data_IF_128874122108
#
_entry.id   IF_128874122108
#
_cell.length_a   1.000
_cell.length_b   1.000
_cell.length_c   1.000
_cell.angle_alpha   90.00
_cell.angle_beta   90.00
_cell.angle_gamma   90.00
#
_symmetry.space_group_name_H-M   'P 1'
#
loop_
_entity.id
_entity.type
_entity.pdbx_description
1 polymer ?
#
# COMPACT_ATOMS: atom_id res chain seq x y z
N UNK A 1 40.04 57.04 -8.02
CA UNK A 1 41.30 56.82 -8.93
C UNK A 1 40.60 56.56 -10.44
N UNK A 2 40.95 57.30 -11.29
CA UNK A 2 40.93 56.18 -12.78
C UNK A 2 42.36 55.34 -12.55
N UNK A 3 42.35 54.36 -14.00
CA UNK A 3 41.55 54.33 -15.03
C UNK A 3 40.66 53.23 -15.62
N UNK A 4 40.25 53.26 -16.70
CA UNK A 4 40.49 53.81 -18.42
C UNK A 4 40.87 53.17 -19.11
N UNK A 5 40.87 53.35 -20.79
CA UNK A 5 41.15 52.53 -21.63
C UNK A 5 40.52 51.14 -22.06
N UNK A 6 39.55 50.83 -23.43
CA UNK A 6 39.18 51.21 -24.53
C UNK A 6 39.87 50.21 -25.54
N UNK A 7 39.16 49.72 -26.07
CA UNK A 7 39.08 49.06 -27.79
C UNK A 7 37.73 48.92 -28.02
N UNK A 8 37.42 49.93 -29.31
CA UNK A 8 37.27 49.71 -30.88
C UNK A 8 36.14 49.15 -31.58
N UNK A 9 35.46 49.64 -31.94
CA UNK A 9 34.75 49.69 -32.92
C UNK A 9 35.22 48.44 -34.25
N UNK A 10 34.69 47.95 -34.96
CA UNK A 10 34.99 47.43 -36.52
C UNK A 10 33.42 46.70 -37.28
N UNK A 11 33.32 47.41 -37.96
CA UNK A 11 32.28 47.63 -38.58
C UNK A 11 31.40 45.89 -39.34
N UNK A 12 30.03 46.42 -39.60
CA UNK A 12 29.33 47.14 -40.02
C UNK A 12 29.11 46.19 -41.75
N UNK A 13 27.50 46.04 -42.57
CA UNK A 13 27.13 45.91 -43.84
C UNK A 13 27.36 44.42 -44.28
N UNK A 14 26.63 43.89 -44.86
CA UNK A 14 25.42 44.74 -46.41
C UNK A 14 24.28 43.68 -46.69
N UNK A 15 23.22 44.17 -46.22
CA UNK A 15 22.04 43.94 -47.64
C UNK A 15 21.41 42.72 -47.44
N UNK A 16 20.54 42.09 -48.11
CA UNK A 16 19.15 42.15 -48.72
C UNK A 16 18.34 40.94 -48.81
N UNK A 17 17.04 41.17 -49.19
CA UNK A 17 15.70 42.09 -48.87
C UNK A 17 14.78 41.05 -48.70
N UNK A 18 13.51 41.14 -48.37
CA UNK A 18 12.49 42.10 -47.91
C UNK A 18 11.06 41.17 -48.89
N UNK A 19 10.68 40.72 -48.43
CA UNK A 19 9.14 40.14 -49.02
C UNK A 19 8.64 38.80 -49.60
N UNK A 20 8.42 37.67 -49.35
CA UNK A 20 6.32 37.50 -48.37
C UNK A 20 5.56 36.92 -49.33
N UNK A 21 5.07 35.46 -49.36
CA UNK A 21 3.71 34.98 -49.20
C UNK A 21 3.51 33.76 -48.55
N UNK A 22 2.43 33.40 -48.24
CA UNK A 22 1.62 32.77 -46.92
C UNK A 22 2.01 31.44 -46.71
N UNK A 23 2.46 30.68 -45.93
CA UNK A 23 2.77 29.18 -45.77
C UNK A 23 1.37 28.35 -45.21
N UNK A 24 0.97 27.73 -45.94
CA UNK A 24 0.46 26.81 -45.52
C UNK A 24 0.55 25.88 -44.65
N UNK A 25 -0.35 25.30 -43.43
CA UNK A 25 -0.54 24.30 -42.22
C UNK A 25 0.26 23.20 -42.54
N UNK A 26 1.34 23.08 -42.46
CA UNK A 26 2.22 21.63 -42.67
C UNK A 26 1.92 20.92 -41.33
N UNK A 27 1.15 19.75 -41.34
CA UNK A 27 0.78 18.66 -40.73
C UNK A 27 2.24 18.46 -39.97
N UNK A 28 2.70 18.01 -38.98
CA UNK A 28 3.70 17.08 -38.76
C UNK A 28 3.58 16.12 -38.08
N UNK A 29 4.15 14.82 -39.35
CA UNK A 29 3.59 13.44 -38.64
C UNK A 29 3.78 13.17 -36.91
N UNK A 30 3.10 12.95 -36.39
CA UNK A 30 3.71 12.27 -34.99
C UNK A 30 4.31 10.69 -35.29
N UNK A 31 5.75 10.97 -35.34
CA UNK A 31 6.23 9.69 -35.43
C UNK A 31 6.37 8.68 -34.14
N UNK A 32 5.60 7.86 -34.48
CA UNK A 32 5.83 7.10 -32.76
C UNK A 32 6.75 6.05 -32.97
N UNK A 33 7.13 6.11 -31.93
CA UNK A 33 8.52 5.45 -31.65
C UNK A 33 8.02 3.67 -31.21
N UNK A 34 8.65 3.01 -32.38
CA UNK A 34 7.95 1.48 -32.03
C UNK A 34 8.76 0.66 -30.78
N UNK A 35 7.70 0.61 -29.84
CA UNK A 35 7.86 -0.26 -28.97
C UNK A 35 8.15 -1.54 -29.37
N UNK A 36 9.45 -2.15 -29.00
CA UNK A 36 10.05 -3.06 -29.47
C UNK A 36 9.97 -4.06 -28.07
N UNK A 37 8.60 -4.89 -28.52
CA UNK A 37 8.90 -5.68 -27.59
C UNK A 37 10.18 -6.95 -27.75
N UNK A 38 11.21 -7.24 -26.34
CA UNK A 38 12.07 -7.46 -26.05
C UNK A 38 11.59 -9.18 -25.58
N UNK A 39 11.75 -10.07 -26.21
CA UNK A 39 11.40 -11.78 -25.22
C UNK A 39 12.52 -11.61 -24.20
N UNK A 40 12.31 -11.16 -22.84
CA UNK A 40 13.35 -11.32 -21.95
C UNK A 40 12.79 -13.04 -21.95
N UNK A 41 14.20 -13.67 -21.80
CA UNK A 41 14.11 -14.81 -21.58
C UNK A 41 13.95 -14.94 -19.22
N UNK A 42 12.28 -15.28 -19.14
CA UNK A 42 12.09 -14.80 -17.44
C UNK A 42 12.91 -15.81 -16.85
N UNK A 43 14.24 -15.67 -16.13
CA UNK A 43 14.38 -16.89 -15.16
C UNK A 43 13.49 -17.30 -13.99
N UNK A 44 13.00 -18.19 -13.52
CA UNK A 44 12.34 -18.51 -12.58
C UNK A 44 12.82 -18.81 -11.29
N UNK A 45 14.28 -18.91 -11.46
CA UNK A 45 15.02 -18.97 -10.33
C UNK A 45 15.92 -17.70 -9.66
N UNK A 46 15.06 -17.10 -8.94
CA UNK A 46 15.82 -15.94 -7.75
C UNK A 46 17.09 -16.78 -7.31
N UNK A 47 18.27 -16.18 -7.54
CA UNK A 47 19.68 -16.72 -7.19
C UNK A 47 20.61 -15.35 -6.96
N UNK A 48 19.94 -14.73 -5.82
CA UNK A 48 20.64 -13.87 -5.23
C UNK A 48 21.86 -13.92 -4.70
N UNK A 49 23.29 -12.86 -4.91
CA UNK A 49 24.59 -13.20 -3.64
C UNK A 49 24.00 -13.49 -2.56
N UNK A 50 24.44 -13.96 -1.75
CA UNK A 50 24.42 -14.41 -0.56
C UNK A 50 24.52 -13.51 0.25
N UNK A 51 25.89 -12.67 0.15
CA UNK A 51 26.30 -11.52 0.57
C UNK A 51 25.89 -10.42 0.43
N UNK A 52 24.79 -9.95 -0.70
CA UNK A 52 24.00 -9.27 -0.75
C UNK A 52 22.78 -9.18 0.38
N UNK A 53 22.17 -10.45 0.54
CA UNK A 53 21.02 -10.75 1.57
C UNK A 53 21.92 -10.65 3.07
N UNK A 54 23.04 -10.89 3.26
CA UNK A 54 23.49 -11.16 4.45
C UNK A 54 23.38 -9.07 4.60
N UNK A 55 24.23 -8.45 3.82
CA UNK A 55 23.90 -6.84 3.94
C UNK A 55 22.60 -6.34 3.78
N UNK A 56 21.66 -7.18 3.57
CA UNK A 56 20.32 -6.74 3.53
C UNK A 56 20.00 -6.63 4.95
N UNK A 57 19.74 -8.24 5.51
CA UNK A 57 19.54 -8.37 6.78
C UNK A 57 19.98 -7.40 7.56
N UNK A 58 21.55 -6.63 7.66
CA UNK A 58 21.94 -6.15 8.44
C UNK A 58 21.76 -4.58 8.25
N UNK A 59 21.70 -4.31 7.32
CA UNK A 59 21.41 -3.16 6.90
C UNK A 59 19.56 -2.57 7.39
N UNK A 60 18.55 -4.12 7.87
CA UNK A 60 17.42 -3.90 7.77
C UNK A 60 17.19 -3.83 10.01
N UNK A 61 18.44 -4.44 9.86
CA UNK A 61 18.65 -4.92 11.64
C UNK A 61 19.06 -3.47 12.51
N UNK A 62 20.36 -2.74 11.45
CA UNK A 62 20.69 -1.54 11.86
C UNK A 62 19.62 -0.49 12.03
N UNK A 63 18.75 -0.47 10.61
CA UNK A 63 17.59 0.30 10.55
C UNK A 63 16.83 0.35 11.72
N UNK A 64 15.87 -0.50 12.22
CA UNK A 64 15.27 -1.47 13.21
C UNK A 64 15.95 -1.33 14.58
N UNK A 65 17.05 -0.89 15.10
CA UNK A 65 17.86 -0.91 16.33
C UNK A 65 19.02 0.28 15.86
N UNK A 66 18.35 1.79 16.96
CA UNK A 66 17.34 2.12 17.57
C UNK A 66 15.47 2.71 16.99
N UNK A 67 15.82 2.40 15.46
CA UNK A 67 14.39 3.14 14.92
C UNK A 67 14.95 4.48 14.63
N UNK A 68 15.86 5.45 14.76
CA UNK A 68 16.01 7.07 14.44
C UNK A 68 16.31 7.25 13.10
N UNK A 69 15.89 8.19 12.61
CA UNK A 69 15.92 8.65 11.67
C UNK A 69 17.46 8.45 11.36
N UNK A 70 18.29 9.01 12.35
CA UNK A 70 20.24 8.25 11.61
C UNK A 70 20.10 6.83 11.38
N UNK A 71 19.48 6.08 12.11
CA UNK A 71 20.02 4.48 11.91
C UNK A 71 18.89 4.19 10.64
N UNK A 72 17.58 4.86 10.56
CA UNK A 72 17.42 4.42 9.03
C UNK A 72 18.30 5.18 7.94
N UNK A 73 18.76 6.19 8.33
CA UNK A 73 19.94 6.57 7.03
C UNK A 73 21.27 5.82 6.68
N UNK A 74 21.58 5.17 8.07
CA UNK A 74 22.77 4.61 8.35
C UNK A 74 22.70 3.20 7.19
N UNK A 75 21.00 2.54 7.45
CA UNK A 75 20.54 1.48 6.61
C UNK A 75 20.50 1.41 5.40
N UNK A 76 19.91 2.84 5.12
CA UNK A 76 19.81 3.07 3.66
C UNK A 76 21.44 3.24 2.80
N UNK A 77 22.39 4.05 3.68
CA UNK A 77 23.16 4.06 3.16
C UNK A 77 24.60 2.72 3.29
N UNK A 78 24.34 1.91 3.53
CA UNK A 78 24.68 0.46 4.02
C UNK A 78 23.94 -0.83 2.56
N UNK A 79 22.56 -0.27 2.12
CA UNK A 79 22.06 -0.74 1.04
C UNK A 79 22.60 -0.25 -0.22
N UNK A 80 22.86 1.57 -0.38
CA UNK A 80 23.66 1.97 -1.60
C UNK A 80 24.92 1.25 -1.86
N UNK A 81 25.62 1.43 -0.87
CA UNK A 81 27.27 0.32 -1.07
C UNK A 81 27.07 -0.72 -1.58
N UNK A 82 25.81 -1.78 -1.06
CA UNK A 82 25.20 -3.03 -1.47
C UNK A 82 25.06 -2.78 -3.11
N UNK A 83 23.94 -1.86 -3.40
CA UNK A 83 23.28 -1.91 -5.10
C UNK A 83 25.11 -1.49 -5.80
N UNK A 84 25.85 -0.46 -5.52
CA UNK A 84 27.26 -0.35 -6.46
C UNK A 84 27.98 -1.17 -6.18
N UNK A 85 27.61 -2.39 -5.53
CA UNK A 85 28.98 -3.75 -5.62
C UNK A 85 28.31 -5.39 -6.55
N UNK A 86 26.91 -4.78 -6.80
CA UNK A 86 26.08 -6.04 -7.16
C UNK A 86 26.45 -6.03 -8.58
N UNK A 87 26.55 -7.42 -9.36
CA UNK A 87 26.75 -7.21 -11.09
C UNK A 87 25.56 -7.87 -11.42
N UNK A 88 24.84 -8.57 -10.48
CA UNK A 88 23.67 -9.51 -11.08
C UNK A 88 22.44 -8.73 -10.67
N UNK A 89 21.51 -8.86 -11.61
CA UNK A 89 20.26 -7.88 -11.60
C UNK A 89 19.09 -8.35 -10.55
N UNK A 90 18.86 -9.45 -10.00
CA UNK A 90 18.07 -10.37 -9.07
C UNK A 90 19.09 -9.35 -7.30
N UNK A 91 20.18 -9.54 -7.13
CA UNK A 91 20.65 -8.89 -6.23
C UNK A 91 20.44 -6.83 -5.98
N UNK A 92 20.86 -6.57 -6.93
CA UNK A 92 20.23 -5.11 -7.66
C UNK A 92 18.84 -4.84 -6.90
N UNK A 93 17.68 -5.62 -7.49
CA UNK A 93 16.73 -5.60 -7.49
C UNK A 93 16.25 -5.92 -5.95
N UNK A 94 16.63 -7.10 -4.75
CA UNK A 94 16.58 -7.36 -3.31
C UNK A 94 17.27 -6.48 -2.77
N UNK A 95 18.22 -5.82 -3.22
CA UNK A 95 19.02 -4.47 -2.04
C UNK A 95 17.86 -3.28 -2.91
N UNK A 96 16.99 -3.12 -4.00
CA UNK A 96 16.26 -2.10 -4.12
C UNK A 96 14.52 -2.58 -3.87
N UNK A 97 14.26 -3.25 -3.32
CA UNK A 97 12.96 -3.72 -2.55
C UNK A 97 13.35 -3.15 -0.97
N UNK A 98 14.62 -3.71 -0.64
CA UNK A 98 15.16 -3.55 0.50
C UNK A 98 15.06 -2.24 0.74
N UNK A 99 15.31 -1.25 -0.27
CA UNK A 99 15.65 0.57 0.30
C UNK A 99 13.99 0.83 0.12
N UNK A 100 13.40 0.30 -0.58
CA UNK A 100 11.88 0.78 -0.51
C UNK A 100 11.27 0.86 0.49
N UNK A 101 11.51 -0.56 1.14
CA UNK A 101 11.19 -0.93 2.53
C UNK A 101 11.33 0.29 3.60
N UNK A 102 12.84 0.27 3.82
CA UNK A 102 12.78 1.64 4.81
C UNK A 102 12.75 2.93 4.08
N UNK A 103 12.37 2.99 3.37
CA UNK A 103 11.87 4.47 2.43
C UNK A 103 10.29 4.78 3.43
N UNK A 104 9.44 3.70 2.58
CA UNK A 104 8.01 3.42 3.29
C UNK A 104 7.89 3.65 4.65
N UNK A 105 8.28 2.83 5.09
CA UNK A 105 8.20 3.15 7.06
C UNK A 105 9.00 4.17 7.36
N UNK A 106 9.43 5.11 6.49
CA UNK A 106 9.96 6.39 6.83
C UNK A 106 8.99 7.24 6.27
N UNK A 107 7.97 7.19 5.32
CA UNK A 107 6.56 7.47 4.39
C UNK A 107 6.99 8.58 3.09
N UNK A 108 8.11 7.85 3.09
CA UNK A 108 8.96 8.91 1.75
C UNK A 108 8.50 7.91 0.50
N UNK A 109 7.12 7.52 -0.39
CA UNK A 109 6.73 6.80 -0.58
C UNK A 109 7.02 7.04 -2.07
N UNK A 110 6.91 8.37 -2.74
CA UNK A 110 7.59 8.81 -4.07
C UNK A 110 9.15 7.88 -4.02
N UNK A 111 10.16 8.44 -2.99
CA UNK A 111 11.27 7.73 -3.42
C UNK A 111 11.60 6.52 -3.29
N UNK A 112 10.15 5.44 -2.62
CA UNK A 112 10.26 4.17 -2.66
C UNK A 112 9.77 3.95 -3.94
N UNK A 113 8.56 4.04 -4.44
CA UNK A 113 8.19 4.17 -6.07
C UNK A 113 9.20 4.32 -6.68
N UNK A 114 10.13 5.24 -6.82
CA UNK A 114 11.36 5.22 -7.75
C UNK A 114 12.56 4.26 -7.74
N UNK A 115 12.57 3.85 -6.25
CA UNK A 115 13.52 2.76 -6.43
C UNK A 115 12.89 1.22 -6.94
N UNK A 116 11.41 1.29 -6.84
CA UNK A 116 10.97 -0.19 -7.00
C UNK A 116 10.51 -0.11 -8.74
N UNK A 117 9.89 1.40 -9.15
CA UNK A 117 10.22 1.55 -10.85
C UNK A 117 11.46 1.02 -11.59
N UNK A 118 12.63 1.71 -10.80
CA UNK A 118 14.41 1.02 -11.08
C UNK A 118 14.53 -0.88 -11.76
N UNK A 119 13.42 -1.26 -10.48
CA UNK A 119 13.52 -3.02 -10.97
C UNK A 119 13.22 -3.38 -11.86
N UNK A 120 11.62 -2.58 -12.89
CA UNK A 120 11.33 -2.35 -14.34
C UNK A 120 12.53 -2.43 -15.28
N UNK A 121 13.40 -1.87 -14.94
CA UNK A 121 14.64 -1.63 -16.25
C UNK A 121 15.62 -2.81 -16.15
N UNK A 122 15.54 -3.74 -15.18
CA UNK A 122 16.27 -4.85 -14.85
C UNK A 122 15.81 -5.92 -15.83
N UNK A 123 16.50 -6.40 -17.11
CA UNK A 123 15.86 -6.80 -18.25
C UNK A 123 16.21 -8.17 -17.42
N UNK A 124 17.24 -8.57 -17.02
CA UNK A 124 17.42 -10.00 -16.38
C UNK A 124 17.13 -10.45 -15.29
N UNK A 125 16.28 -9.59 -14.39
CA UNK A 125 15.81 -10.19 -12.83
C UNK A 125 14.48 -11.21 -12.93
N UNK A 126 14.53 -12.46 -12.39
CA UNK A 126 13.73 -13.05 -12.09
C UNK A 126 12.10 -12.93 -12.12
N UNK A 127 11.11 -13.76 -12.54
CA UNK A 127 9.72 -13.63 -12.14
C UNK A 127 9.35 -12.83 -10.59
N UNK A 128 9.99 -13.67 -9.96
CA UNK A 128 9.12 -13.53 -8.55
C UNK A 128 10.36 -11.94 -8.33
N UNK A 129 11.02 -11.66 -8.53
CA UNK A 129 11.77 -10.41 -8.36
C UNK A 129 10.39 -9.11 -9.15
N UNK A 130 10.06 -9.87 -9.83
CA UNK A 130 9.26 -8.54 -10.80
C UNK A 130 7.84 -8.65 -10.14
N UNK A 131 7.47 -9.96 -9.52
CA UNK A 131 5.76 -9.88 -8.77
C UNK A 131 5.93 -9.21 -7.72
N UNK A 132 7.21 -9.55 -6.87
CA UNK A 132 7.46 -8.45 -5.88
C UNK A 132 7.26 -7.18 -6.00
N UNK A 133 7.40 -6.70 -7.00
CA UNK A 133 7.84 -4.95 -7.24
C UNK A 133 6.82 -4.54 -7.91
N UNK A 134 6.13 -5.31 -8.46
CA UNK A 134 4.53 -4.94 -8.98
C UNK A 134 3.65 -4.92 -7.74
N UNK A 135 3.70 -6.12 -6.82
CA UNK A 135 2.70 -6.02 -5.67
C UNK A 135 3.03 -4.34 -4.47
N UNK A 136 4.40 -4.26 -4.57
CA UNK A 136 4.66 -3.13 -3.77
C UNK A 136 4.41 -1.52 -4.53
N UNK A 137 4.49 -1.62 -5.56
CA UNK A 137 4.31 -0.57 -6.37
C UNK A 137 2.97 -0.39 -6.05
N UNK A 138 1.53 -1.29 -6.51
CA UNK A 138 0.36 -1.21 -6.20
C UNK A 138 0.09 -0.77 -4.72
N UNK A 139 0.66 -1.61 -3.62
CA UNK A 139 0.40 -1.27 -2.73
C UNK A 139 0.70 0.60 -1.97
N UNK A 140 2.11 0.70 -2.49
CA UNK A 140 2.13 2.03 -2.34
C UNK A 140 1.51 2.91 -3.43
N UNK A 141 1.06 3.14 -4.46
CA UNK A 141 0.07 3.48 -5.20
C UNK A 141 -1.67 3.25 -4.78
N UNK A 142 -2.32 2.40 -3.86
CA UNK A 142 -3.31 2.49 -3.30
C UNK A 142 -3.47 3.15 -2.03
N UNK A 143 -1.82 3.12 -1.44
CA UNK A 143 -1.94 3.94 -0.10
C UNK A 143 -2.01 5.41 -0.37
N UNK A 144 -1.15 6.05 -1.26
CA UNK A 144 -1.34 7.38 -2.08
C UNK A 144 -2.40 8.01 -2.44
N UNK A 145 -3.64 6.88 -2.85
CA UNK A 145 -4.97 6.96 -3.44
C UNK A 145 -4.99 7.24 -4.72
N UNK A 146 -4.34 6.73 -5.62
CA UNK A 146 -3.73 6.74 -6.90
C UNK A 146 -4.48 5.41 -7.29
N UNK A 147 -5.85 5.05 -7.32
CA UNK A 147 -6.43 4.03 -7.91
C UNK A 147 -6.19 3.22 -9.41
N UNK A 148 -6.04 4.41 -10.46
CA UNK A 148 -5.98 4.03 -11.83
C UNK A 148 -4.40 3.73 -12.07
N UNK A 149 -3.74 4.09 -11.47
CA UNK A 149 -2.25 3.32 -11.49
C UNK A 149 -1.58 2.36 -11.25
N UNK A 150 -2.28 2.14 -10.05
CA UNK A 150 -3.10 1.05 -9.27
C UNK A 150 -3.30 -0.48 -10.23
N UNK A 151 -4.47 0.05 -10.76
CA UNK A 151 -4.86 -0.40 -11.77
C UNK A 151 -4.15 -1.34 -12.55
N UNK A 152 -3.33 0.08 -13.23
CA UNK A 152 -2.74 -0.36 -15.03
C UNK A 152 -1.40 -1.42 -14.27
N UNK A 153 -1.12 -1.23 -13.12
CA UNK A 153 0.32 -2.05 -12.78
C UNK A 153 0.34 -3.27 -12.43
N UNK A 154 -1.25 -3.50 -11.98
CA UNK A 154 -1.76 -4.91 -11.88
C UNK A 154 -2.00 -5.83 -13.14
N UNK A 155 -2.61 -4.91 -13.57
CA UNK A 155 -2.80 -5.61 -15.11
C UNK A 155 -1.16 -5.83 -16.13
N UNK A 156 -0.22 -4.94 -15.85
CA UNK A 156 1.32 -5.42 -16.67
C UNK A 156 1.44 -6.87 -15.25
N UNK A 157 1.05 -7.06 -14.14
CA UNK A 157 1.78 -8.12 -13.10
C UNK A 157 0.96 -8.87 -13.38
N UNK A 158 -0.15 -9.05 -14.28
CA UNK A 158 -0.76 -10.30 -15.15
C UNK A 158 0.38 -10.79 -15.97
N UNK A 159 0.39 -9.69 -17.32
CA UNK A 159 1.03 -9.76 -18.86
C UNK A 159 2.25 -10.47 -18.25
N UNK A 160 3.01 -10.29 -17.24
CA UNK A 160 3.70 -11.27 -16.73
C UNK A 160 3.71 -12.78 -17.01
N UNK A 161 3.10 -13.13 -16.89
CA UNK A 161 1.98 -14.67 -17.03
C UNK A 161 2.07 -14.94 -18.85
N UNK A 162 1.31 -14.06 -19.38
CA UNK A 162 1.02 -14.30 -20.75
C UNK A 162 2.14 -14.90 -21.37
N UNK A 163 3.37 -14.14 -20.85
CA UNK A 163 4.67 -14.10 -22.01
C UNK A 163 4.70 -15.43 -21.31
N UNK A 164 4.67 -16.57 -20.71
CA UNK A 164 5.73 -17.39 -19.91
C UNK A 164 4.98 -18.87 -21.42
N UNK A 165 6.13 -19.77 -21.79
CA UNK A 165 6.19 -20.57 -22.24
C UNK A 165 5.15 -22.04 -21.87
N UNK A 166 4.75 -22.62 -22.37
CA UNK A 166 3.39 -23.32 -22.01
C UNK A 166 3.90 -24.79 -21.13
N UNK A 167 5.46 -24.80 -21.39
CA UNK A 167 6.39 -26.06 -20.66
C UNK A 167 6.19 -25.89 -19.06
N UNK A 168 6.17 -24.18 -18.72
CA UNK A 168 6.36 -24.08 -17.64
C UNK A 168 5.04 -24.00 -16.66
N UNK A 169 3.45 -24.21 -16.96
CA UNK A 169 2.86 -24.04 -16.43
C UNK A 169 2.40 -24.79 -15.39
N UNK A 170 3.45 -25.93 -14.98
CA UNK A 170 2.96 -27.01 -14.18
C UNK A 170 3.94 -26.76 -13.12
N UNK A 171 4.42 -25.83 -12.62
CA UNK A 171 5.98 -25.30 -12.02
C UNK A 171 4.91 -24.82 -10.59
N UNK A 172 4.92 -25.41 -9.66
CA UNK A 172 4.20 -25.16 -8.33
C UNK A 172 4.84 -23.12 -7.85
N UNK A 173 6.11 -23.12 -7.91
CA UNK A 173 6.62 -22.01 -7.85
C UNK A 173 5.97 -20.69 -8.74
N UNK A 174 6.01 -20.91 -10.16
CA UNK A 174 5.03 -20.38 -10.93
C UNK A 174 3.88 -20.08 -10.57
N UNK A 175 2.80 -21.43 -10.04
CA UNK A 175 1.65 -20.99 -9.82
C UNK A 175 1.16 -20.24 -8.45
N UNK A 176 2.31 -20.10 -8.02
CA UNK A 176 2.22 -19.69 -6.50
C UNK A 176 2.23 -17.83 -6.92
N UNK A 177 3.14 -17.39 -8.08
CA UNK A 177 3.57 -16.02 -8.42
C UNK A 177 2.27 -15.11 -8.81
N UNK A 178 1.39 -16.06 -10.13
CA UNK A 178 0.27 -16.21 -10.77
C UNK A 178 -0.79 -15.94 -9.53
N UNK A 179 -0.90 -16.67 -8.76
CA UNK A 179 -2.22 -16.84 -7.55
C UNK A 179 -1.87 -15.33 -6.83
N UNK A 180 -0.63 -15.11 -6.56
CA UNK A 180 0.10 -13.67 -6.04
C UNK A 180 -0.20 -12.63 -6.88
N UNK A 181 -0.08 -12.27 -7.91
CA UNK A 181 -0.19 -11.45 -8.62
C UNK A 181 -2.06 -11.32 -9.14
N UNK A 182 -3.06 -12.27 -9.28
CA UNK A 182 -4.48 -12.26 -9.30
C UNK A 182 -5.13 -11.65 -8.01
N UNK A 183 -4.04 -11.90 -6.34
CA UNK A 183 -4.76 -11.06 -5.54
C UNK A 183 -4.71 -10.09 -5.40
N UNK A 184 -3.62 -9.52 -6.26
CA UNK A 184 -2.99 -8.01 -6.12
C UNK A 184 -4.24 -7.15 -7.17
N UNK A 185 -4.48 -7.86 -8.30
CA UNK A 185 -5.45 -7.51 -9.01
C UNK A 185 -6.64 -7.60 -8.52
N UNK A 186 -7.43 -8.66 -7.77
CA UNK A 186 -8.69 -8.50 -7.10
C UNK A 186 -9.09 -7.72 -6.29
N UNK A 187 -7.85 -7.15 -5.44
CA UNK A 187 -7.77 -5.97 -4.22
C UNK A 187 -7.97 -4.64 -4.63
N UNK A 188 -7.26 -4.56 -5.84
CA UNK A 188 -7.18 -3.19 -6.71
C UNK A 188 -8.98 -3.15 -7.26
N UNK A 189 -9.35 -4.24 -7.70
CA UNK A 189 -10.76 -4.07 -8.34
C UNK A 189 -11.54 -4.34 -7.27
N UNK A 190 -11.52 -4.45 -6.09
CA UNK A 190 -12.38 -4.38 -4.40
C UNK A 190 -12.56 -3.24 -3.87
N UNK A 191 -11.33 -2.55 -3.76
CA UNK A 191 -11.26 -0.81 -3.73
C UNK A 191 -11.94 -0.17 -4.73
N UNK A 192 -11.99 -0.08 -5.95
CA UNK A 192 -12.22 0.53 -7.19
C UNK A 192 -13.94 -0.01 -7.15
N UNK A 193 -14.86 -1.04 -6.35
CA UNK A 193 -15.63 -1.12 -6.35
C UNK A 193 -16.48 -2.65 -7.45
N UNK A 194 -15.60 -2.96 -7.65
CA UNK A 194 -15.76 -4.04 -8.97
C UNK A 194 -15.81 -5.62 -8.24
N UNK A 195 -16.54 -5.74 -7.19
CA UNK A 195 -16.71 -7.00 -6.59
C UNK A 195 -17.17 -7.88 -6.94
N UNK A 196 -18.02 -7.80 -8.29
CA UNK A 196 -17.89 -9.37 -9.43
C UNK A 196 -16.73 -9.55 -10.04
N UNK A 197 -15.70 -8.65 -10.40
CA UNK A 197 -14.45 -8.69 -10.68
C UNK A 197 -13.27 -9.18 -10.00
N UNK A 198 -13.46 -8.29 -8.58
CA UNK A 198 -12.47 -9.04 -7.71
C UNK A 198 -12.85 -10.44 -7.16
N UNK A 199 -14.23 -10.91 -7.15
CA UNK A 199 -14.67 -12.40 -6.92
C UNK A 199 -13.95 -13.16 -7.90
N UNK A 200 -14.23 -12.99 -9.01
CA UNK A 200 -13.32 -13.50 -10.24
C UNK A 200 -12.25 -14.08 -10.20
N UNK A 201 -11.47 -13.02 -9.88
CA UNK A 201 -9.68 -13.43 -9.66
C UNK A 201 -9.51 -13.88 -8.13
N UNK A 202 -10.71 -14.06 -7.06
CA UNK A 202 -10.47 -14.69 -5.89
C UNK A 202 -11.04 -15.80 -5.96
N UNK A 203 -12.09 -16.52 -6.81
CA UNK A 203 -12.55 -18.09 -7.04
C UNK A 203 -11.18 -18.76 -7.77
N UNK A 204 -10.65 -18.04 -8.70
CA UNK A 204 -9.45 -19.28 -8.78
C UNK A 204 -8.40 -19.46 -7.86
N UNK A 205 -8.42 -18.47 -6.97
CA UNK A 205 -7.34 -18.68 -5.70
C UNK A 205 -7.53 -20.16 -5.01
N UNK A 206 -8.82 -19.94 -4.87
CA UNK A 206 -9.88 -20.79 -3.70
C UNK A 206 -9.52 -22.13 -4.36
N UNK A 207 -9.00 -22.86 -5.81
CA UNK A 207 -8.68 -23.69 -6.40
C UNK A 207 -7.61 -24.22 -6.07
N UNK A 208 -6.47 -23.68 -5.57
CA UNK A 208 -4.45 -23.89 -5.49
C UNK A 208 -4.71 -23.19 -3.66
N UNK A 209 -3.86 -24.26 -2.97
CA UNK A 209 -3.90 -24.49 -1.67
C UNK A 209 -3.33 -22.71 -1.34
N UNK A 210 -4.04 -22.32 -0.35
CA UNK A 210 -3.55 -20.43 -0.20
C UNK A 210 -2.82 -20.57 1.20
N UNK A 211 -1.62 -21.28 0.81
CA UNK A 211 -0.67 -21.06 2.06
C UNK A 211 0.10 -19.79 2.74
N UNK A 212 0.24 -18.58 1.59
CA UNK A 212 0.68 -17.87 1.77
C UNK A 212 -0.01 -16.65 2.51
N UNK A 213 0.92 -15.96 3.41
CA UNK A 213 -0.13 -14.77 4.14
C UNK A 213 -0.64 -13.62 3.32
N UNK A 214 0.11 -12.86 2.37
CA UNK A 214 -0.65 -11.64 1.66
C UNK A 214 -1.69 -12.44 0.96
N UNK A 215 -1.80 -13.61 0.37
CA UNK A 215 -3.06 -13.89 -0.43
C UNK A 215 -4.44 -14.29 -0.25
N UNK A 216 -3.62 -15.33 1.26
CA UNK A 216 -4.51 -15.54 2.53
C UNK A 216 -5.16 -14.37 2.65
N UNK A 217 -4.58 -13.21 3.37
CA UNK A 217 -4.48 -12.01 4.00
C UNK A 217 -6.05 -11.19 2.78
N UNK A 218 -5.47 -11.13 2.15
CA UNK A 218 -6.03 -10.08 1.24
C UNK A 218 -7.63 -10.97 0.42
N UNK A 219 -7.33 -12.53 0.41
CA UNK A 219 -8.96 -13.39 0.38
C UNK A 219 -9.14 -13.49 1.34
N UNK A 220 -9.10 -13.10 2.56
CA UNK A 220 -10.26 -12.91 3.91
C UNK A 220 -10.61 -11.99 3.68
N UNK A 221 -9.80 -10.40 3.82
CA UNK A 221 -10.34 -9.14 3.70
C UNK A 221 -11.53 -8.90 2.46
N UNK A 222 -11.34 -9.79 1.29
CA UNK A 222 -12.47 -10.12 0.38
C UNK A 222 -13.50 -11.07 0.96
N UNK A 223 -13.37 -11.71 1.65
CA UNK A 223 -14.45 -12.73 1.90
C UNK A 223 -15.42 -11.97 3.55
N UNK A 224 -14.00 -10.94 4.55
CA UNK A 224 -14.84 -10.69 5.72
C UNK A 224 -15.82 -9.13 4.95
N UNK A 225 -15.69 -8.64 3.97
CA UNK A 225 -16.05 -7.30 2.96
C UNK A 225 -17.41 -7.98 2.59
N UNK A 226 -17.50 -8.98 2.25
CA UNK A 226 -18.94 -10.01 1.84
C UNK A 226 -19.33 -10.86 2.50
N UNK A 227 -19.40 -10.38 3.68
CA UNK A 227 -20.27 -11.32 4.85
C UNK A 227 -19.71 -12.97 5.04
N UNK A 228 -18.87 -13.71 4.34
CA UNK A 228 -18.18 -14.85 4.36
C UNK A 228 -17.30 -15.47 5.49
N UNK A 229 -17.58 -14.62 6.82
CA UNK A 229 -17.13 -14.66 7.89
C UNK A 229 -16.40 -15.66 8.72
N UNK A 230 -17.01 -17.09 8.49
CA UNK A 230 -16.55 -17.96 8.77
C UNK A 230 -15.13 -18.77 7.93
N UNK A 231 -14.94 -18.13 6.79
CA UNK A 231 -13.57 -18.54 5.67
C UNK A 231 -12.74 -17.25 6.24
N UNK A 232 -13.07 -16.07 6.38
CA UNK A 232 -12.60 -15.32 6.76
C UNK A 232 -11.80 -15.15 8.01
N UNK A 233 -12.70 -15.73 8.81
CA UNK A 233 -11.79 -16.30 10.13
C UNK A 233 -10.97 -17.37 10.15
N UNK A 234 -10.96 -18.42 9.63
CA UNK A 234 -10.06 -19.40 9.48
C UNK A 234 -8.93 -19.24 8.53
N UNK A 235 -8.86 -18.01 7.37
CA UNK A 235 -7.73 -17.49 6.80
C UNK A 235 -6.81 -16.65 7.50
N UNK A 236 -7.96 -15.54 8.45
CA UNK A 236 -6.99 -15.02 9.37
C UNK A 236 -5.95 -15.57 10.14
N UNK A 237 -6.99 -16.46 10.74
CA UNK A 237 -5.93 -17.27 12.27
C UNK A 237 -5.16 -18.40 11.18
N UNK A 238 -4.75 -18.37 9.87
CA UNK A 238 -3.85 -19.38 9.19
C UNK A 238 -2.82 -18.25 8.79
N UNK A 239 -3.14 -17.06 8.44
CA UNK A 239 -1.91 -16.16 8.45
C UNK A 239 -1.19 -15.71 9.60
N UNK A 240 -1.74 -15.64 10.75
CA UNK A 240 -1.31 -15.08 12.07
C UNK A 240 -0.28 -16.52 12.82
N UNK A 241 -0.96 -17.76 12.35
CA UNK A 241 0.05 -19.32 12.77
C UNK A 241 1.20 -19.34 11.57
N UNK A 242 0.61 -18.73 10.23
CA UNK A 242 1.74 -19.74 9.35
C UNK A 242 3.15 -18.36 9.52
N UNK A 243 2.80 -17.00 9.46
CA UNK A 243 4.32 -16.08 9.58
C UNK A 243 4.94 -16.17 10.31
N UNK A 244 4.91 -17.23 11.93
CA UNK A 244 6.27 -17.02 12.70
C UNK A 244 6.91 -18.13 12.42
N UNK A 245 6.72 -18.86 11.84
CA UNK A 245 7.49 -20.26 11.13
C UNK A 245 8.47 -20.13 10.19
N UNK A 246 7.70 -19.03 8.78
CA UNK A 246 8.67 -19.26 7.84
C UNK A 246 9.99 -17.93 7.85
N UNK A 247 11.25 -18.46 7.92
CA UNK A 247 12.32 -17.35 8.33
C UNK A 247 13.04 -16.89 7.07
N UNK A 248 13.25 -17.41 5.92
CA UNK A 248 14.11 -17.00 4.77
C UNK A 248 14.09 -15.88 4.05
N UNK A 249 13.91 -14.73 3.72
CA UNK A 249 14.08 -14.02 2.91
C UNK A 249 15.11 -14.54 1.28
N UNK A 250 15.54 -15.93 1.54
CA UNK A 250 16.02 -16.35 0.40
C UNK A 250 14.84 -16.91 -0.66
N UNK A 251 13.42 -17.43 -0.06
CA UNK A 251 12.71 -17.98 -0.74
C UNK A 251 12.43 -16.95 -2.07
N UNK A 252 12.43 -17.13 -3.00
CA UNK A 252 11.47 -16.84 -4.37
C UNK A 252 10.42 -16.06 -4.05
N UNK A 253 9.45 -17.30 -3.89
CA UNK A 253 7.72 -17.33 -3.56
C UNK A 253 8.01 -16.07 -2.26
N UNK A 254 8.18 -16.17 -1.65
CA UNK A 254 8.08 -14.91 -0.44
C UNK A 254 8.94 -13.67 -0.18
N UNK A 255 9.37 -13.48 -1.56
CA UNK A 255 10.29 -12.33 -1.40
C UNK A 255 9.03 -11.23 -1.47
N UNK A 256 8.36 -10.30 -0.46
CA UNK A 256 7.76 -9.28 -0.51
C UNK A 256 8.66 -7.88 0.34
N UNK A 257 8.08 -6.90 -0.18
CA UNK A 257 8.67 -5.23 -0.30
C UNK A 257 7.19 -4.44 0.49
N UNK A 258 8.03 -3.24 1.26
CA UNK A 258 6.88 -1.92 1.72
C UNK A 258 5.99 -2.57 2.39
N UNK A 259 4.51 -2.32 2.37
CA UNK A 259 3.29 -2.67 3.37
C UNK A 259 2.87 -4.43 2.88
N UNK A 260 3.79 -4.49 2.35
CA UNK A 260 3.77 -6.37 1.93
C UNK A 260 4.42 -7.66 2.31
N UNK A 261 5.52 -6.73 3.48
CA UNK A 261 6.23 -7.47 4.40
C UNK A 261 5.61 -8.25 5.00
N UNK A 262 6.37 -9.22 6.08
CA UNK A 262 6.18 -10.38 7.07
C UNK A 262 5.31 -9.93 7.95
N UNK A 263 5.78 -8.69 8.96
CA UNK A 263 5.62 -8.33 10.04
C UNK A 263 4.48 -7.45 9.75
N UNK A 264 4.07 -6.36 8.74
CA UNK A 264 3.14 -5.71 8.21
C UNK A 264 2.05 -6.88 7.86
N UNK A 265 1.84 -7.99 7.41
CA UNK A 265 1.05 -8.90 6.84
C UNK A 265 0.48 -9.27 8.36
N UNK A 266 0.94 -9.93 9.26
CA UNK A 266 1.12 -10.33 10.68
C UNK A 266 0.17 -8.73 11.50
N UNK A 267 0.59 -7.73 11.81
CA UNK A 267 -0.09 -6.68 11.76
C UNK A 267 -1.42 -6.13 11.19
N UNK A 268 -1.25 -6.75 10.09
CA UNK A 268 -2.90 -6.61 9.53
C UNK A 268 -3.72 -7.96 9.18
N UNK A 269 -3.19 -8.87 9.56
CA UNK A 269 -3.81 -10.21 10.15
C UNK A 269 -4.54 -9.79 11.41
N UNK A 270 -3.69 -9.71 12.34
CA UNK A 270 -4.07 -9.66 13.71
C UNK A 270 -5.17 -8.86 13.69
N UNK A 271 -5.31 -7.33 13.15
CA UNK A 271 -6.04 -6.43 12.91
C UNK A 271 -7.16 -6.48 12.58
N UNK A 272 -7.61 -7.40 11.02
CA UNK A 272 -8.41 -8.02 10.78
C UNK A 272 -9.41 -8.75 11.06
N UNK A 273 -8.87 -9.96 11.45
CA UNK A 273 -9.58 -10.64 12.82
C UNK A 273 -10.04 -10.12 13.58
N UNK A 274 -9.47 -9.33 14.42
CA UNK A 274 -9.94 -8.25 15.37
C UNK A 274 -11.50 -7.52 14.50
N UNK A 275 -11.41 -7.15 13.68
CA UNK A 275 -12.44 -6.45 13.03
C UNK A 275 -12.96 -7.46 12.95
N UNK A 276 -13.05 -8.16 12.50
CA UNK A 276 -14.20 -9.52 12.16
C UNK A 276 -14.59 -9.89 13.52
N UNK A 277 -13.99 -10.28 14.62
CA UNK A 277 -15.05 -10.57 15.75
C UNK A 277 -15.65 -9.31 16.29
N UNK A 278 -15.42 -7.97 16.04
CA UNK A 278 -15.86 -6.97 16.29
C UNK A 278 -17.68 -6.84 15.46
N UNK A 279 -17.53 -7.49 14.31
CA UNK A 279 -18.97 -7.51 13.69
C UNK A 279 -19.34 -8.72 13.52
N UNK A 280 -19.16 -9.71 14.37
CA UNK A 280 -19.39 -10.82 14.76
C UNK A 280 -20.23 -10.51 16.11
N UNK A 281 -19.71 -9.52 16.75
CA UNK A 281 -20.19 -8.75 18.21
C UNK A 281 -19.62 -9.66 19.51
N UNK A 282 -18.41 -10.13 19.03
CA UNK A 282 -17.46 -10.90 20.07
C UNK A 282 -16.78 -10.15 20.11
N UNK A 283 -17.15 -8.82 21.26
CA UNK A 283 -16.43 -7.75 21.43
C UNK A 283 -14.88 -8.16 22.84
N UNK A 284 -14.88 -8.84 23.01
CA UNK A 284 -14.08 -9.76 24.01
C UNK A 284 -12.62 -9.75 23.16
N UNK A 285 -12.92 -10.89 22.02
CA UNK A 285 -11.69 -11.54 21.13
C UNK A 285 -11.83 -10.28 20.63
N UNK A 286 -12.36 -9.27 20.11
CA UNK A 286 -11.62 -8.34 19.29
C UNK A 286 -11.23 -7.73 20.06
N UNK A 287 -11.03 -7.01 21.40
CA UNK A 287 -10.33 -5.98 21.98
C UNK A 287 -9.27 -6.68 22.19
N UNK A 288 -9.20 -8.13 22.63
CA UNK A 288 -8.15 -8.79 22.59
C UNK A 288 -7.15 -8.86 21.54
N UNK A 289 -7.83 -9.00 20.11
CA UNK A 289 -7.03 -9.08 18.75
C UNK A 289 -6.69 -7.52 18.24
N UNK A 290 -7.16 -6.49 18.26
CA UNK A 290 -6.88 -5.49 18.53
C UNK A 290 -5.79 -4.53 19.09
N UNK A 291 -5.97 -4.98 20.67
CA UNK A 291 -4.81 -4.39 21.10
C UNK A 291 -3.69 -5.28 20.91
N UNK A 292 -3.55 -6.73 20.39
CA UNK A 292 -2.66 -7.23 20.26
C UNK A 292 -2.07 -6.55 19.11
N UNK A 293 -2.71 -6.43 18.06
CA UNK A 293 -2.26 -5.26 16.81
C UNK A 293 -1.82 -3.82 16.81
N UNK A 294 -2.34 -3.12 17.87
CA UNK A 294 -1.95 -2.08 18.44
C UNK A 294 -0.45 -2.74 19.12
N UNK A 295 0.12 -3.15 19.68
CA UNK A 295 1.33 -3.56 20.37
C UNK A 295 2.21 -3.94 19.13
N UNK A 296 2.05 -4.95 18.19
CA UNK A 296 2.79 -4.95 17.27
C UNK A 296 3.06 -3.65 16.32
N UNK A 297 1.85 -2.74 16.21
CA UNK A 297 2.52 -1.77 15.69
C UNK A 297 3.36 -0.72 16.23
N UNK A 298 3.09 -0.39 17.65
CA UNK A 298 3.49 0.30 18.47
C UNK A 298 5.58 -0.41 18.61
N UNK A 299 5.48 -1.59 18.84
CA UNK A 299 7.18 -2.25 18.65
C UNK A 299 7.39 -2.24 17.29
N UNK A 300 7.00 -2.38 16.28
CA UNK A 300 7.11 -2.38 14.70
C UNK A 300 7.63 -1.34 14.59
N UNK A 301 6.54 -0.23 14.37
CA UNK A 301 6.89 1.05 13.76
C UNK A 301 7.23 2.00 14.50
N UNK A 302 6.72 1.76 15.91
CA UNK A 302 6.82 2.80 16.66
C UNK A 302 5.48 3.70 16.82
N UNK A 303 5.38 4.01 18.08
CA UNK A 303 4.47 4.58 18.96
C UNK A 303 3.98 5.67 18.64
N UNK A 304 4.65 7.12 16.96
CA UNK A 304 4.06 7.92 16.91
C UNK A 304 3.93 7.59 14.97
N UNK A 305 4.35 6.01 14.74
CA UNK A 305 3.99 5.96 13.37
C UNK A 305 2.63 5.81 12.61
N UNK A 306 2.32 6.55 11.52
CA UNK A 306 0.35 6.16 10.87
C UNK A 306 0.15 5.23 11.34
N UNK A 307 0.41 4.29 11.10
CA UNK A 307 -0.24 2.46 11.25
C UNK A 307 -0.51 2.39 12.64
N UNK A 308 -0.26 3.29 13.88
CA UNK A 308 -0.70 2.91 15.16
C UNK A 308 -1.99 3.50 15.24
N UNK A 309 -2.30 4.82 14.48
CA UNK A 309 -3.22 5.99 14.08
C UNK A 309 -4.39 4.74 13.23
N UNK A 310 -4.00 4.35 12.40
CA UNK A 310 -4.90 3.25 11.83
C UNK A 310 -5.55 1.80 12.78
N UNK A 311 -4.59 1.42 13.13
CA UNK A 311 -5.18 0.72 14.80
C UNK A 311 -6.37 1.13 15.70
N UNK A 312 -5.53 2.32 16.21
CA UNK A 312 -6.70 2.94 16.30
C UNK A 312 -7.59 3.47 16.20
N UNK A 313 -8.19 3.35 14.81
CA UNK A 313 -9.25 4.03 14.54
C UNK A 313 -10.22 2.61 14.32
N UNK A 314 -9.50 1.50 14.34
CA UNK A 314 -9.99 0.44 14.25
C UNK A 314 -10.73 -0.33 15.51
N UNK A 315 -9.76 -0.11 16.55
CA UNK A 315 -10.46 -0.17 18.43
C UNK A 315 -11.36 1.06 18.46
N UNK A 316 -11.32 2.39 17.88
CA UNK A 316 -12.83 3.46 18.27
C UNK A 316 -13.57 2.94 17.38
N UNK A 317 -13.89 2.05 16.40
CA UNK A 317 -15.07 1.48 15.64
C UNK A 317 -15.55 0.39 16.25
N UNK A 318 -14.85 -0.42 17.11
CA UNK A 318 -14.89 -1.45 17.72
C UNK A 318 -15.62 -1.05 19.06
N UNK A 319 -15.32 -0.12 19.80
CA UNK A 319 -15.97 0.59 20.94
C UNK A 319 -17.45 1.24 20.66
N UNK A 320 -17.65 1.74 19.51
CA UNK A 320 -18.92 2.37 18.75
C UNK A 320 -19.49 1.37 18.64
N UNK A 321 -19.49 -0.26 17.95
CA UNK A 321 -19.76 -1.11 17.47
C UNK A 321 -20.53 -1.68 19.03
N UNK A 322 -19.60 -1.57 19.07
CA UNK A 322 -20.04 -2.48 21.14
C UNK A 322 -20.78 -1.54 21.85
N UNK A 323 -20.77 0.18 22.47
CA UNK A 323 -22.02 0.75 22.80
C UNK A 323 -23.32 0.59 21.56
N UNK A 324 -23.15 0.30 20.78
CA UNK A 324 -24.43 0.22 19.52
C UNK A 324 -25.41 -0.74 19.72
N UNK A 325 -24.43 -1.86 20.10
CA UNK A 325 -26.18 -3.36 19.87
C UNK A 325 -25.48 -3.66 21.66
N UNK A 326 -25.00 -3.19 22.74
CA UNK A 326 -25.07 -3.42 24.18
C UNK A 326 -25.72 -2.23 24.41
N UNK A 327 -26.45 -1.46 23.88
CA UNK A 327 -26.89 -0.02 24.20
C UNK A 327 -26.09 0.58 25.49
N UNK A 328 -24.91 0.38 25.36
CA UNK A 328 -24.17 0.86 26.54
C UNK A 328 -23.56 2.40 26.01
N UNK A 329 -22.48 2.99 27.05
CA UNK A 329 -21.60 4.11 26.40
C UNK A 329 -20.08 4.53 26.62
N UNK A 330 -19.63 4.32 25.36
CA UNK A 330 -18.43 4.30 25.48
C UNK A 330 -17.56 5.37 24.91
N UNK A 331 -18.47 6.45 24.70
CA UNK A 331 -18.19 7.86 24.37
C UNK A 331 -16.68 8.57 24.88
N UNK A 332 -16.46 8.58 25.74
CA UNK A 332 -15.03 9.28 26.54
C UNK A 332 -13.82 8.35 25.79
N UNK A 333 -14.11 6.99 25.86
CA UNK A 333 -13.04 5.94 25.14
C UNK A 333 -13.24 6.18 23.45
N UNK A 334 -14.08 6.54 22.60
CA UNK A 334 -14.38 6.45 21.47
C UNK A 334 -13.41 8.35 21.06
N UNK A 335 -13.37 9.17 22.01
CA UNK A 335 -12.70 10.34 21.86
C UNK A 335 -11.40 10.43 22.27
N UNK A 336 -11.27 9.37 22.93
CA UNK A 336 -9.92 9.43 23.43
C UNK A 336 -8.98 8.66 22.34
N UNK A 337 -9.63 7.91 21.49
CA UNK A 337 -9.02 6.80 20.81
C UNK A 337 -8.83 8.02 19.11
N UNK A 338 -10.28 8.17 18.65
CA UNK A 338 -10.11 8.70 17.70
C UNK A 338 -9.15 10.40 17.33
N UNK A 339 -8.92 10.94 18.74
CA UNK A 339 -8.80 12.17 18.78
C UNK A 339 -6.87 11.65 18.50
N UNK A 340 -6.27 10.23 19.35
CA UNK A 340 -4.90 10.24 19.39
C UNK A 340 -4.65 9.66 17.75
N UNK A 341 -5.92 9.24 17.47
CA UNK A 341 -5.41 8.24 15.89
C UNK A 341 -5.61 9.35 14.63
N UNK A 342 -6.47 10.63 14.87
CA UNK A 342 -6.22 11.50 13.88
C UNK A 342 -4.65 12.53 13.79
N UNK A 343 -4.15 12.84 15.35
CA UNK A 343 -2.95 13.18 15.28
C UNK A 343 -1.69 12.52 14.49
N UNK A 344 -2.06 10.97 14.80
CA UNK A 344 -1.13 9.56 14.10
C UNK A 344 -0.97 9.73 12.61
N UNK A 345 -2.44 9.94 12.09
CA UNK A 345 -3.06 10.07 11.03
C UNK A 345 -2.22 11.02 10.17
N UNK A 346 -1.88 12.13 10.88
CA UNK A 346 -1.54 13.72 10.19
C UNK A 346 -2.56 13.98 9.48
N UNK A 347 -3.71 14.01 10.26
CA UNK A 347 -5.27 14.79 9.51
C UNK A 347 -5.05 16.27 8.82
N UNK A 348 -5.40 16.68 8.13
CA UNK A 348 -5.29 17.82 7.42
C UNK A 348 -6.39 18.59 8.44
N UNK A 349 -6.34 19.81 8.03
CA UNK A 349 -7.24 21.02 8.83
C UNK A 349 -8.41 21.23 8.19
N UNK A 350 -9.44 21.35 8.58
CA UNK A 350 -10.94 21.39 8.21
C UNK A 350 -10.86 22.29 7.04
N UNK A 351 -10.65 23.19 6.56
CA UNK A 351 -10.12 24.58 5.83
C UNK A 351 -9.35 23.75 4.72
N UNK A 352 -8.51 22.86 4.44
CA UNK A 352 -7.94 22.15 3.92
C UNK A 352 -8.93 21.28 3.21
N UNK A 353 -9.06 20.88 1.61
CA UNK A 353 -9.82 20.04 0.73
C UNK A 353 -9.03 19.12 0.42
N UNK A 354 -9.31 17.78 1.28
CA UNK A 354 -8.88 15.97 0.27
C UNK A 354 -7.26 15.85 1.23
N UNK A 355 -7.62 15.28 2.03
CA UNK A 355 -5.94 14.33 2.17
C UNK A 355 -6.18 13.13 0.63
N UNK A 356 -5.23 13.31 0.36
CA UNK A 356 -4.32 12.02 -0.80
C UNK A 356 -4.19 10.50 -0.41
N UNK A 357 -3.14 11.10 0.79
CA UNK A 357 -2.80 9.76 1.65
C UNK A 357 -3.84 9.64 2.49
N UNK A 358 -3.90 8.25 3.01
CA UNK A 358 -4.51 7.67 3.76
C UNK A 358 -6.48 7.78 4.00
N UNK A 359 -6.83 8.47 2.96
CA UNK A 359 -8.36 9.25 3.19
C UNK A 359 -9.02 8.55 3.36
N UNK A 360 -9.33 6.98 3.24
CA UNK A 360 -11.04 6.55 3.48
C UNK A 360 -10.76 6.13 5.52
N UNK A 361 -9.30 6.13 5.73
CA UNK A 361 -9.37 5.79 7.45
C UNK A 361 -9.55 7.34 7.89
N UNK A 362 -8.87 8.38 7.19
CA UNK A 362 -9.05 9.76 7.95
C UNK A 362 -10.35 10.23 8.14
N UNK A 363 -11.23 9.66 6.88
CA UNK A 363 -12.05 9.72 6.63
C UNK A 363 -13.31 9.17 8.09
N UNK A 364 -13.00 7.46 8.07
CA UNK A 364 -13.69 6.82 9.16
C UNK A 364 -13.73 7.56 10.35
N UNK A 365 -12.50 7.94 10.86
CA UNK A 365 -11.82 8.39 12.07
C UNK A 365 -12.43 9.84 12.77
N UNK A 366 -12.17 10.82 11.48
CA UNK A 366 -12.76 11.83 11.71
C UNK A 366 -14.99 12.04 11.66
N UNK A 367 -15.04 10.83 10.95
CA UNK A 367 -16.61 10.37 11.10
C UNK A 367 -16.66 10.08 12.11
N UNK A 368 -16.71 8.80 12.49
CA UNK A 368 -16.77 8.61 14.57
C UNK A 368 -16.49 9.83 15.07
N UNK A 369 -15.67 10.34 14.95
CA UNK A 369 -15.16 11.01 16.19
C UNK A 369 -16.22 12.58 15.68
N UNK A 370 -16.69 13.04 14.97
CA UNK A 370 -18.01 13.79 14.66
C UNK A 370 -19.05 13.30 15.20
N UNK A 371 -19.47 12.19 15.14
CA UNK A 371 -20.70 11.53 15.81
C UNK A 371 -20.96 11.58 17.19
N UNK A 372 -19.60 11.40 17.85
CA UNK A 372 -19.40 11.48 19.16
C UNK A 372 -19.33 13.37 19.81
N UNK A 373 -19.22 14.07 18.76
CA UNK A 373 -18.75 15.65 19.47
C UNK A 373 -20.65 15.72 18.97
N UNK A 374 -21.08 14.82 18.12
CA UNK A 374 -22.87 15.78 18.03
C UNK A 374 -23.90 15.30 19.15
N UNK A 375 -23.44 14.13 19.80
CA UNK A 375 -24.24 14.12 21.31
C UNK A 375 -23.65 15.11 21.93
N UNK A 376 -22.55 16.09 22.24
CA UNK A 376 -22.36 16.93 23.19
C UNK A 376 -22.53 18.25 22.77
N UNK A 377 -23.61 18.83 23.35
CA UNK A 377 -24.55 19.98 23.08
C UNK A 377 -23.37 20.58 22.76
N UNK A 378 -22.20 21.75 23.48
CA UNK A 378 -21.29 22.52 23.40
C UNK A 378 -20.63 22.15 22.28
N UNK A 379 -20.18 21.27 21.59
CA UNK A 379 -19.54 21.05 20.41
C UNK A 379 -20.33 20.65 19.22
N UNK A 380 -21.63 20.30 19.49
CA UNK A 380 -22.45 19.61 18.39
C UNK A 380 -21.64 20.38 16.70
N UNK A 381 -21.73 21.88 16.68
CA UNK A 381 -21.43 22.49 15.48
C UNK A 381 -19.91 22.17 15.27
N UNK A 382 -19.08 22.01 16.10
CA UNK A 382 -17.52 21.18 15.59
C UNK A 382 -17.47 19.92 15.07
N UNK A 383 -18.18 19.25 15.10
CA UNK A 383 -18.72 17.67 14.80
C UNK A 383 -19.47 17.88 13.69
N UNK A 384 -20.24 18.45 13.58
CA UNK A 384 -21.15 18.92 12.15
C UNK A 384 -20.59 19.46 11.01
N UNK A 385 -19.45 19.85 11.18
CA UNK A 385 -18.00 20.90 10.52
C UNK A 385 -17.16 19.18 10.06
N UNK A 386 -16.94 18.73 11.35
CA UNK A 386 -15.92 17.07 11.00
C UNK A 386 -16.20 16.17 10.12
N UNK A 387 -18.17 15.90 10.25
CA UNK A 387 -18.83 14.75 9.42
C UNK A 387 -18.47 15.66 8.38
N UNK A 388 -19.32 17.08 7.75
CA UNK A 388 -19.26 17.10 6.28
C UNK A 388 -17.66 17.22 5.63
N UNK A 389 -16.68 17.45 6.24
CA UNK A 389 -15.24 17.16 5.50
C UNK A 389 -15.18 15.73 5.52
N UNK A 390 -15.53 15.03 6.20
CA UNK A 390 -15.29 13.09 6.54
C UNK A 390 -15.65 12.60 5.38
N UNK A 391 -17.08 13.18 5.25
CA UNK A 391 -18.08 13.06 3.85
C UNK A 391 -17.66 12.99 2.16
N UNK A 392 -17.37 14.40 2.75
CA UNK A 392 -16.17 14.97 1.56
C UNK A 392 -14.95 14.04 1.17
N UNK A 393 -14.24 13.66 2.14
CA UNK A 393 -12.78 13.07 1.52
C UNK A 393 -13.12 11.52 1.66
N UNK A 394 -14.06 11.48 1.76
CA UNK A 394 -14.64 9.41 1.86
C UNK A 394 -14.58 9.09 -0.07
N UNK A 395 -13.71 8.35 -0.35
CA UNK A 395 -13.47 8.12 -1.75
C UNK A 395 -14.07 6.32 -1.85
N UNK A 396 -14.25 5.41 -0.95
CA UNK A 396 -14.93 4.54 -1.70
C UNK A 396 -15.80 4.19 -1.98
N UNK A 397 -16.12 3.26 -3.22
CA UNK A 397 -17.41 3.26 -4.23
C UNK A 397 -18.40 1.93 -3.88
N UNK A 398 -18.29 1.45 -2.88
CA UNK A 398 -19.00 0.19 -2.04
C UNK A 398 -19.61 1.05 -1.87
N UNK A 399 -19.58 1.92 -0.36
CA UNK A 399 -20.17 2.10 0.94
C UNK A 399 -20.15 3.29 0.86
N UNK A 400 -21.40 4.49 1.85
CA UNK A 400 -21.31 5.34 1.69
C UNK A 400 -20.67 5.73 3.12
N UNK A 401 -19.86 6.84 3.77
CA UNK A 401 -19.41 7.44 4.98
C UNK A 401 -20.44 6.57 6.20
N UNK A 402 -21.31 6.79 6.18
CA UNK A 402 -22.66 6.01 6.67
C UNK A 402 -23.08 4.50 7.38
N UNK A 403 -23.00 3.72 6.37
CA UNK A 403 -22.55 2.81 5.95
C UNK A 403 -21.50 2.30 6.61
N UNK A 404 -20.75 2.38 6.40
CA UNK A 404 -19.42 2.31 6.34
C UNK A 404 -18.54 2.43 8.47
N UNK A 405 -19.52 3.17 8.50
CA UNK A 405 -19.25 3.78 10.19
C UNK A 405 -20.18 2.70 11.15
N UNK A 406 -21.77 2.60 10.27
CA UNK A 406 -23.15 1.84 10.88
C UNK A 406 -23.21 0.40 10.06
N UNK A 407 -22.62 -0.41 10.36
CA UNK A 407 -23.35 -1.45 8.93
C UNK A 407 -24.48 -2.13 9.16
N UNK A 408 -25.36 -2.03 8.39
CA UNK A 408 -26.73 -2.43 9.02
C UNK A 408 -27.06 -4.23 8.59
N UNK A 409 -27.52 -4.93 9.43
CA UNK A 409 -27.85 -6.09 9.26
C UNK A 409 -28.23 -6.94 8.15
N UNK A 410 -28.93 -5.90 7.25
CA UNK A 410 -29.30 -5.84 5.76
C UNK A 410 -28.23 -5.78 4.34
N UNK A 411 -27.26 -4.69 4.87
CA UNK A 411 -26.28 -4.68 3.91
C UNK A 411 -25.27 -5.61 3.06
N UNK A 412 -25.50 -6.27 1.98
CA UNK A 412 -24.23 -7.06 1.38
C UNK A 412 -23.18 -6.73 1.81
N UNK A 413 -22.44 -5.93 2.06
CA UNK A 413 -21.20 -5.56 1.90
C UNK A 413 -20.86 -4.64 3.53
N UNK A 414 -19.63 -4.99 4.05
CA UNK A 414 -18.91 -4.59 5.37
C UNK A 414 -17.66 -3.54 5.02
N UNK A 415 -17.78 -2.64 5.59
CA UNK A 415 -16.19 -2.18 5.21
C UNK A 415 -14.73 -2.55 6.35
N UNK A 416 -14.14 -2.93 5.31
CA UNK A 416 -12.47 -3.76 6.34
C UNK A 416 -11.65 -2.82 6.03
N UNK A 417 -10.92 -2.15 7.26
CA UNK A 417 -9.68 -1.25 7.10
C UNK A 417 -8.49 -2.66 7.11
N UNK A 418 -8.04 -2.19 5.67
CA UNK A 418 -6.73 -3.27 4.82
C UNK A 418 -5.49 -2.55 6.23
N UNK A 419 -5.00 -2.93 6.82
CA UNK A 419 -4.08 -1.57 7.63
C UNK A 419 -2.31 -1.83 6.00
N UNK A 420 -2.54 -2.72 5.69
CA UNK A 420 -1.61 -2.68 4.76
C UNK A 420 -1.42 -1.41 3.77
N UNK A 421 -2.46 -1.39 3.39
CA UNK A 421 -2.78 0.03 2.19
C UNK A 421 -3.41 1.07 2.79
N UNK A 422 -4.10 1.24 3.85
CA UNK A 422 -5.04 2.38 4.67
C UNK A 422 -5.73 2.55 4.18
N UNK A 423 -6.69 1.60 3.75
CA UNK A 423 -8.25 1.65 2.54
C UNK A 423 -8.79 0.86 3.48
N UNK A 424 -10.26 1.32 3.29
CA UNK A 424 -11.35 0.44 3.70
C UNK A 424 -11.60 0.18 2.27
N UNK A 425 -11.88 -1.24 2.58
CA UNK A 425 -12.42 -1.92 1.09
C UNK A 425 -13.85 -1.90 0.92
#
# INVERSE_FOLDING_TARGET
MKPNIATMSITSKLCRAVKSYPSKPSSACSSSLPIRLYSSTITTSFNPNPVSIQMINYAISLAHSPKSDESYSQGLLVLEQCHSTQADDDSKAAVLLAMATLLSERGRFEEAIEKVRFIQSLTGSSLAVRVAATEALVGLCLQLGNDDSSLLLADEGLQLFEDIQIEHLGDPAIKVLDTRAKVVKGLVELIRGNVESANSHFEEVQQNDCSIGNVALSYGEFLHGTRKFAKAKELYQQVIKSIPENKDFGEAHNLNACNMIKEEVLLAGTCALGQLEGHLGNFGDAEEMLTTALKEAEEYCGSHHPKVGVVLTCIALMYRSKAMMERSSSLLIQEGLYRRALELLEAPPLETEGAKLRSDVVALARGGYAEVLIVQQNRRAEGERMKKWAESAWRNRRLSLADALEPSESSPNISVIDCRTCRAL
#
